data_IF_835790416838
#
_entry.id   IF_835790416838
#
_cell.length_a   1.000
_cell.length_b   1.000
_cell.length_c   1.000
_cell.angle_alpha   90.00
_cell.angle_beta   90.00
_cell.angle_gamma   90.00
#
_symmetry.space_group_name_H-M   'P 1'
#
loop_
_entity.id
_entity.type
_entity.pdbx_description
1 polymer ?
#
# COMPACT_ATOMS: atom_id res chain seq x y z
N UNK A 1 -1.16 -10.86 3.53
CA UNK A 1 -2.15 -10.50 2.51
C UNK A 1 -2.04 -11.36 1.45
N UNK A 2 -3.36 -11.53 1.01
CA UNK A 2 -3.91 -12.12 -0.40
C UNK A 2 -3.55 -11.70 -1.55
N UNK A 3 -3.37 -12.04 -2.71
CA UNK A 3 -3.57 -11.63 -3.92
C UNK A 3 -5.63 -10.91 -4.12
N UNK A 4 -6.02 -11.80 -3.97
CA UNK A 4 -7.56 -11.42 -3.14
C UNK A 4 -7.80 -10.40 -3.18
N UNK A 5 -7.17 -10.14 -1.96
CA UNK A 5 -7.39 -8.60 -1.24
C UNK A 5 -6.45 -7.24 -1.86
N UNK A 6 -5.71 -7.87 -2.36
CA UNK A 6 -4.79 -6.64 -3.33
C UNK A 6 -5.07 -6.72 -4.66
N UNK A 7 -6.03 -7.30 -5.50
CA UNK A 7 -6.55 -7.24 -6.63
C UNK A 7 -7.76 -6.36 -6.36
N UNK A 8 -8.25 -6.25 -5.47
CA UNK A 8 -9.34 -5.05 -5.28
C UNK A 8 -9.43 -3.90 -4.61
N UNK A 9 -7.69 -3.85 -4.97
CA UNK A 9 -7.38 -2.26 -4.24
C UNK A 9 -6.98 -1.62 -5.76
N UNK A 10 -7.75 -0.20 -6.14
CA UNK A 10 -7.16 0.10 -6.75
C UNK A 10 -6.32 1.68 -6.84
N UNK A 11 -6.07 2.05 -8.17
CA UNK A 11 -5.10 3.41 -7.88
C UNK A 11 -6.35 4.94 -7.34
N UNK A 12 -6.08 5.72 -6.64
CA UNK A 12 -6.44 6.65 -6.12
C UNK A 12 -7.94 6.14 -4.98
N UNK A 13 -7.45 5.20 -4.51
CA UNK A 13 -7.38 4.64 -2.92
C UNK A 13 -6.84 5.58 -1.82
N UNK A 14 -7.54 5.82 -0.88
CA UNK A 14 -6.66 5.85 0.19
C UNK A 14 -6.13 4.90 1.12
N UNK A 15 -5.33 5.26 2.04
CA UNK A 15 -4.90 4.51 2.99
C UNK A 15 -5.74 3.82 3.59
N UNK A 16 -6.68 4.40 4.15
CA UNK A 16 -7.84 3.73 5.21
C UNK A 16 -8.75 3.29 4.39
N UNK A 17 -8.99 3.03 3.15
CA UNK A 17 -9.52 2.07 2.19
C UNK A 17 -8.93 1.15 2.02
N UNK A 18 -7.24 0.90 1.72
CA UNK A 18 -6.71 -0.21 1.62
C UNK A 18 -6.41 -1.23 3.30
N UNK A 19 -6.30 -0.20 4.35
CA UNK A 19 -6.01 -0.96 5.28
C UNK A 19 -7.85 -2.05 5.39
N UNK A 20 -8.86 -1.37 5.55
CA UNK A 20 -9.90 -1.58 5.44
C UNK A 20 -10.08 -3.12 4.32
N UNK A 21 -9.54 -3.04 3.50
CA UNK A 21 -9.29 -4.23 2.64
C UNK A 21 -8.53 -5.48 2.69
N UNK A 22 -7.44 -4.97 3.43
CA UNK A 22 -6.28 -6.12 4.12
C UNK A 22 -7.00 -6.33 5.09
N UNK A 23 -7.07 -5.63 6.02
CA UNK A 23 -7.56 -5.75 7.52
C UNK A 23 -6.80 -5.43 8.32
N UNK A 24 -6.06 -4.46 8.24
CA UNK A 24 -5.04 -3.96 8.83
C UNK A 24 -3.85 -3.17 8.81
N UNK A 25 -3.43 -1.98 9.00
CA UNK A 25 -1.88 -1.42 8.80
C UNK A 25 -0.88 -1.93 8.05
N UNK A 26 0.11 -1.50 7.33
CA UNK A 26 1.21 -1.85 6.73
C UNK A 26 2.16 -1.08 7.43
N UNK A 27 3.37 -1.79 7.11
CA UNK A 27 4.75 -0.60 7.83
C UNK A 27 4.92 0.11 6.92
N UNK A 28 5.05 1.06 7.20
CA UNK A 28 5.91 2.16 6.31
C UNK A 28 7.19 2.30 6.56
N UNK A 29 8.07 2.05 4.84
CA UNK A 29 8.73 1.47 4.75
C UNK A 29 9.73 2.72 4.02
N UNK A 30 9.02 4.19 3.56
CA UNK A 30 9.62 5.38 2.92
C UNK A 30 8.49 6.15 3.04
N UNK A 31 9.28 7.58 3.40
CA UNK A 31 8.47 8.75 3.37
C UNK A 31 9.19 9.84 2.76
N UNK A 32 8.73 11.10 1.80
CA UNK A 32 9.40 11.78 0.78
C UNK A 32 8.49 12.99 1.08
N UNK A 33 9.18 14.06 1.10
CA UNK A 33 7.88 15.57 1.07
C UNK A 33 7.75 15.51 2.71
N UNK A 34 6.88 16.45 2.85
CA UNK A 34 6.12 16.98 3.94
C UNK A 34 4.94 16.73 3.72
N UNK A 35 4.04 15.91 5.07
CA UNK A 35 2.86 16.06 5.29
C UNK A 35 2.41 17.19 5.14
N UNK A 36 1.03 17.10 4.49
CA UNK A 36 0.17 18.25 3.78
C UNK A 36 0.59 19.37 2.84
N UNK A 37 2.03 19.06 2.34
CA UNK A 37 1.92 19.61 1.25
C UNK A 37 2.15 18.99 0.20
N UNK A 38 1.94 19.27 -0.99
CA UNK A 38 2.43 19.03 -2.51
C UNK A 38 2.86 17.53 -2.80
N UNK A 39 2.49 16.09 -3.29
CA UNK A 39 3.67 15.17 -3.85
C UNK A 39 4.24 14.84 -2.70
N UNK A 40 3.61 15.15 -1.35
CA UNK A 40 4.01 14.21 -0.15
C UNK A 40 3.55 12.40 -0.32
N UNK A 41 4.89 12.06 -0.44
CA UNK A 41 4.28 10.81 -0.46
C UNK A 41 5.17 9.62 0.40
N UNK A 42 4.34 8.33 0.41
CA UNK A 42 4.75 7.30 1.46
C UNK A 42 4.94 6.42 0.99
N UNK A 43 5.18 5.04 1.09
CA UNK A 43 5.40 3.80 0.57
C UNK A 43 5.08 2.65 1.65
N UNK A 44 3.72 1.84 1.69
CA UNK A 44 3.62 1.10 2.79
C UNK A 44 4.12 -0.72 2.37
N UNK A 45 4.59 -1.66 3.10
CA UNK A 45 4.46 -3.03 2.44
C UNK A 45 3.94 -3.70 3.55
N UNK A 46 2.89 -4.59 3.22
CA UNK A 46 1.80 -5.70 3.46
C UNK A 46 3.03 -6.89 3.21
N UNK A 47 2.97 -7.74 4.24
CA UNK A 47 3.83 -9.30 4.46
C UNK A 47 2.49 -10.25 3.98
N UNK A 48 2.83 -10.90 2.52
CA UNK A 48 1.65 -12.05 2.02
C UNK A 48 1.89 -13.18 3.27
N UNK A 49 0.92 -14.19 3.00
CA UNK A 49 1.10 -14.93 3.87
C UNK A 49 1.88 -16.24 3.55
N UNK A 50 2.88 -16.21 2.47
CA UNK A 50 4.15 -17.00 2.27
C UNK A 50 5.11 -16.60 2.79
N UNK A 51 6.23 -17.12 2.88
CA UNK A 51 7.52 -16.67 3.32
C UNK A 51 7.58 -15.71 1.69
N UNK A 52 8.62 -14.37 2.14
CA UNK A 52 9.07 -13.40 1.39
C UNK A 52 8.05 -12.69 0.59
N UNK A 53 7.06 -13.56 0.06
CA UNK A 53 5.58 -12.74 -0.47
C UNK A 53 5.33 -11.18 0.41
N UNK A 54 5.10 -10.05 -0.78
CA UNK A 54 4.28 -8.92 -0.39
C UNK A 54 3.99 -8.22 -1.24
N UNK A 55 3.39 -6.92 -0.52
CA UNK A 55 3.06 -5.94 -1.44
C UNK A 55 3.40 -4.66 -1.42
N UNK A 56 3.59 -3.39 -2.08
CA UNK A 56 3.83 -2.12 -1.57
C UNK A 56 2.84 -1.15 -2.30
N UNK A 57 2.50 -0.34 -1.59
CA UNK A 57 1.54 0.75 -1.87
C UNK A 57 2.54 2.25 -1.62
N UNK A 58 2.36 2.82 -2.53
CA UNK A 58 2.70 4.22 -2.59
C UNK A 58 1.20 5.00 -3.09
N UNK A 59 1.49 5.91 -1.96
CA UNK A 59 0.51 7.27 -2.14
C UNK A 59 1.43 8.15 -2.17
N UNK A 60 0.87 9.09 -3.14
CA UNK A 60 1.32 9.98 -3.44
C UNK A 60 0.18 11.48 -3.05
N UNK A 61 -0.46 12.42 -2.40
CA UNK A 61 -1.33 13.43 -1.86
C UNK A 61 -2.15 12.67 -1.62
N UNK A 62 -1.98 11.68 -0.16
CA UNK A 62 -3.22 10.62 0.00
C UNK A 62 -3.71 9.78 -0.53
N UNK A 63 -3.23 9.88 -1.69
CA UNK A 63 -3.87 8.94 -3.24
C UNK A 63 -3.10 7.48 -3.48
N UNK A 64 -3.28 6.71 -3.26
CA UNK A 64 -2.78 5.83 -4.57
C UNK A 64 -2.42 5.68 -5.64
N UNK A 65 -1.01 5.81 -5.68
CA UNK A 65 -0.32 6.23 -6.93
C UNK A 65 0.50 5.14 -7.70
N UNK A 66 0.61 4.07 -7.19
CA UNK A 66 1.32 2.80 -7.47
C UNK A 66 0.97 2.06 -6.65
N UNK A 67 0.97 0.86 -7.18
CA UNK A 67 0.82 -0.48 -6.45
C UNK A 67 1.98 -1.67 -7.06
N UNK A 68 2.23 -2.40 -6.20
CA UNK A 68 3.24 -4.03 -6.85
C UNK A 68 3.38 -4.96 -6.23
N UNK A 69 3.19 -5.86 -6.20
CA UNK A 69 3.04 -7.30 -5.43
C UNK A 69 4.79 -8.02 -5.74
N UNK A 70 4.68 -9.10 -4.85
CA UNK A 70 5.73 -10.38 -5.07
C UNK A 70 5.18 -11.39 -4.49
N UNK A 71 5.36 -12.85 -5.03
CA UNK A 71 4.87 -13.55 -5.18
C UNK A 71 3.21 -13.95 -4.00
N UNK A 72 2.38 -13.28 -4.13
CA UNK A 72 0.83 -13.37 -3.56
C UNK A 72 0.32 -14.38 -4.33
N UNK A 73 -0.81 -15.07 -3.60
CA UNK A 73 -1.55 -15.87 -3.97
C UNK A 73 -3.07 -15.54 -3.51
#
# INVERSE_FOLDING_TARGET
MTKAAFDKIETGATYEDVQKIVGGAGQKISETGKQGEPDYTETYQYKGDKPNSNAKFTFRDKKLSSKSQSMLD
#
